data_IF_739922095063
#
_entry.id   IF_739922095063
#
_cell.length_a   1.000
_cell.length_b   1.000
_cell.length_c   1.000
_cell.angle_alpha   90.00
_cell.angle_beta   90.00
_cell.angle_gamma   90.00
#
_symmetry.space_group_name_H-M   'P 1'
#
loop_
_entity.id
_entity.type
_entity.pdbx_description
1 polymer ?
#
# COMPACT_ATOMS: atom_id res chain seq x y z
N UNK A 1 -15.04 -15.86 2.68
CA UNK A 1 -14.62 -14.74 1.74
C UNK A 1 -14.59 -15.65 0.59
N UNK A 2 -14.91 -15.29 -0.90
CA UNK A 2 -15.03 -16.48 -2.05
C UNK A 2 -13.65 -15.38 -3.01
N UNK A 3 -13.52 -16.24 -4.30
CA UNK A 3 -12.53 -15.46 -5.27
C UNK A 3 -12.94 -14.08 -5.59
N UNK A 4 -14.38 -14.13 -6.38
CA UNK A 4 -14.49 -12.63 -6.80
C UNK A 4 -14.68 -11.88 -4.91
N UNK A 5 -14.56 -11.96 -3.92
CA UNK A 5 -14.84 -11.36 -3.28
C UNK A 5 -13.46 -10.93 -2.66
N UNK A 6 -12.50 -12.11 -2.67
CA UNK A 6 -10.95 -11.41 -2.72
C UNK A 6 -10.67 -10.33 -4.36
N UNK A 7 -10.70 -10.77 -5.46
CA UNK A 7 -10.36 -9.89 -6.13
C UNK A 7 -11.00 -8.59 -6.23
N UNK A 8 -12.56 -8.48 -5.53
CA UNK A 8 -12.84 -7.00 -5.54
C UNK A 8 -12.11 -6.10 -4.35
N UNK A 9 -11.93 -7.05 -3.22
CA UNK A 9 -10.94 -6.44 -2.46
C UNK A 9 -9.88 -5.59 -2.77
N UNK A 10 -8.78 -7.01 -3.61
CA UNK A 10 -7.81 -5.95 -3.75
C UNK A 10 -7.96 -4.92 -5.00
N UNK A 11 -8.83 -4.85 -5.47
CA UNK A 11 -9.11 -3.70 -6.13
C UNK A 11 -9.99 -2.54 -5.50
N UNK A 12 -10.26 -2.85 -3.98
CA UNK A 12 -10.75 -1.72 -3.58
C UNK A 12 -9.41 -1.23 -2.84
N UNK A 13 -8.74 -2.04 -2.22
CA UNK A 13 -7.17 -2.00 -1.81
C UNK A 13 -6.53 -1.12 -2.78
N UNK A 14 -6.56 -1.04 -3.93
CA UNK A 14 -5.78 -0.91 -5.28
C UNK A 14 -6.41 0.56 -5.34
N UNK A 15 -7.36 0.96 -5.44
CA UNK A 15 -8.13 1.82 -5.88
C UNK A 15 -7.73 2.83 -4.74
N UNK A 16 -7.98 3.05 -3.61
CA UNK A 16 -7.46 4.02 -2.25
C UNK A 16 -6.29 3.95 -2.48
N UNK A 17 -4.97 3.17 -2.34
CA UNK A 17 -3.85 3.39 -2.91
C UNK A 17 -3.81 4.50 -3.83
N UNK A 18 -4.42 4.27 -5.06
CA UNK A 18 -4.26 5.51 -5.99
C UNK A 18 -5.20 6.64 -5.82
N UNK A 19 -5.58 6.71 -5.04
CA UNK A 19 -6.35 8.09 -4.39
C UNK A 19 -5.29 8.45 -3.64
N UNK A 20 -5.21 8.33 -2.63
CA UNK A 20 -3.76 8.69 -1.48
C UNK A 20 -2.62 9.44 -2.39
N UNK A 21 -2.06 8.53 -3.21
CA UNK A 21 -1.08 9.03 -4.24
C UNK A 21 -1.40 10.27 -4.92
N UNK A 22 -2.53 10.95 -5.35
CA UNK A 22 -3.12 11.85 -5.94
C UNK A 22 -4.03 12.88 -4.88
N UNK A 23 -3.61 12.32 -3.67
CA UNK A 23 -4.21 13.55 -2.20
C UNK A 23 -3.48 14.45 -2.09
N UNK A 24 -3.50 15.68 -1.80
CA UNK A 24 -2.58 17.10 -1.31
C UNK A 24 -1.98 16.60 -0.60
N UNK A 25 -2.25 16.20 0.60
CA UNK A 25 -2.38 15.80 2.35
C UNK A 25 -2.41 14.53 2.24
N UNK A 26 -1.72 13.61 2.57
CA UNK A 26 -2.05 12.12 3.76
C UNK A 26 -1.36 12.38 5.02
N UNK A 27 -3.12 12.13 5.95
CA UNK A 27 -2.55 12.18 7.46
C UNK A 27 -2.68 10.96 7.98
N UNK A 28 -1.50 10.70 9.44
CA UNK A 28 -1.16 9.55 9.50
C UNK A 28 -2.42 8.68 10.62
N UNK A 29 -3.29 9.68 10.57
CA UNK A 29 -4.78 8.37 11.10
C UNK A 29 -5.45 8.14 9.63
N UNK A 30 -5.12 9.03 8.47
CA UNK A 30 -5.74 7.92 7.37
C UNK A 30 -4.59 6.54 6.63
N UNK A 31 -3.34 6.82 7.37
CA UNK A 31 -1.81 5.82 7.20
C UNK A 31 -2.89 4.88 7.95
N UNK A 32 -3.13 5.05 9.50
CA UNK A 32 -3.59 4.03 10.09
C UNK A 32 -4.63 3.35 10.57
N UNK A 33 -6.05 4.13 9.49
CA UNK A 33 -7.13 3.50 9.13
C UNK A 33 -6.83 2.73 8.55
N UNK A 34 -5.72 2.91 7.34
CA UNK A 34 -5.95 1.91 6.13
C UNK A 34 -5.20 0.78 6.61
N UNK A 35 -4.14 1.24 7.25
CA UNK A 35 -3.23 -0.23 7.87
C UNK A 35 -4.78 -1.20 9.12
N UNK A 36 -4.91 -0.49 9.51
CA UNK A 36 -6.30 -1.29 10.23
C UNK A 36 -6.72 -2.32 9.28
N UNK A 37 -7.65 -1.23 7.89
CA UNK A 37 -8.23 -2.23 7.06
C UNK A 37 -7.87 -3.03 6.12
N UNK A 38 -6.16 -3.29 6.10
CA UNK A 38 -5.32 -4.27 5.68
C UNK A 38 -5.11 -5.40 6.29
N UNK A 39 -5.02 -5.22 7.69
CA UNK A 39 -5.02 -6.33 9.01
C UNK A 39 -6.27 -7.22 8.83
N UNK A 40 -7.09 -6.41 8.88
CA UNK A 40 -8.69 -6.92 8.56
C UNK A 40 -8.32 -7.60 7.40
N UNK A 41 -8.04 -7.21 6.40
CA UNK A 41 -8.06 -8.27 5.02
C UNK A 41 -7.55 -9.30 5.19
N UNK A 42 -6.06 -8.92 5.65
CA UNK A 42 -5.27 -10.18 5.68
C UNK A 42 -5.61 -11.16 6.79
N UNK A 43 -6.23 -10.88 7.80
CA UNK A 43 -6.83 -11.86 8.83
C UNK A 43 -7.96 -12.51 8.08
N UNK A 44 -8.77 -11.86 7.37
CA UNK A 44 -9.79 -12.68 6.93
C UNK A 44 -9.46 -13.69 5.64
N UNK A 45 -8.42 -13.29 4.65
CA UNK A 45 -7.68 -14.69 4.10
C UNK A 45 -7.22 -15.38 4.42
N UNK A 46 -6.52 -15.27 5.78
CA UNK A 46 -5.94 -16.75 6.35
C UNK A 46 -6.88 -17.58 6.59
N UNK A 47 -8.19 -16.78 7.53
CA UNK A 47 -9.33 -17.82 7.97
C UNK A 47 -10.19 -17.96 6.73
N UNK A 48 -9.27 -18.29 5.39
CA UNK A 48 -10.39 -18.98 4.20
C UNK A 48 -9.81 -20.01 4.01
N UNK A 49 -10.70 -20.66 2.89
CA UNK A 49 -10.10 -22.49 2.67
C UNK A 49 -9.58 -21.82 1.02
N UNK A 50 -8.86 -20.92 1.15
CA UNK A 50 -8.49 -20.49 0.13
C UNK A 50 -6.82 -21.45 -0.27
N UNK A 51 -6.26 -21.62 -1.50
CA UNK A 51 -4.99 -22.75 -1.71
C UNK A 51 -4.13 -21.78 -1.00
N UNK A 52 -2.93 -22.22 -0.35
CA UNK A 52 -1.65 -21.89 0.31
C UNK A 52 -0.47 -20.93 -1.22
N UNK A 53 -1.11 -21.72 -2.75
CA UNK A 53 -0.44 -20.57 -3.42
C UNK A 53 -1.06 -19.11 -3.46
N UNK A 54 -2.75 -18.87 -3.32
CA UNK A 54 -3.19 -17.85 -2.99
C UNK A 54 -2.94 -16.85 -1.90
N UNK A 55 -2.60 -17.70 -0.85
CA UNK A 55 -2.35 -16.82 0.37
C UNK A 55 -0.68 -16.58 0.35
N UNK A 56 -0.01 -17.52 -0.27
CA UNK A 56 1.31 -16.94 -0.29
C UNK A 56 1.56 -15.10 -1.53
N UNK A 57 0.87 -15.67 -2.63
CA UNK A 57 0.56 -14.31 -3.37
C UNK A 57 0.25 -13.25 -2.16
N UNK A 58 -0.84 -12.85 -2.17
CA UNK A 58 -1.76 -12.17 -0.62
C UNK A 58 -0.29 -11.30 -0.09
N UNK A 59 0.81 -12.27 0.59
CA UNK A 59 1.14 -12.19 1.81
C UNK A 59 2.82 -11.42 1.17
N UNK A 60 2.91 -11.68 -0.46
CA UNK A 60 4.00 -11.30 -1.26
C UNK A 60 3.88 -9.45 -1.31
N UNK A 61 2.58 -9.16 -1.05
CA UNK A 61 2.38 -7.67 -1.22
C UNK A 61 2.88 -6.86 0.10
N UNK A 62 3.71 -6.05 -0.35
CA UNK A 62 4.47 -5.29 0.61
C UNK A 62 3.41 -4.01 1.29
N UNK A 63 2.80 -4.56 2.05
CA UNK A 63 1.77 -3.81 2.99
C UNK A 63 2.03 -2.56 4.02
N UNK A 64 3.41 -2.74 4.30
CA UNK A 64 4.36 -1.50 5.37
C UNK A 64 4.22 -0.19 4.75
N UNK A 65 3.35 1.09 5.04
CA UNK A 65 3.31 2.16 4.89
C UNK A 65 4.00 2.75 5.53
N UNK A 66 4.61 2.70 6.70
CA UNK A 66 5.42 2.99 7.73
C UNK A 66 7.36 3.29 7.66
N UNK A 67 7.56 2.44 6.54
CA UNK A 67 8.96 2.33 6.17
C UNK A 67 9.39 3.35 6.00
N UNK A 68 10.84 4.05 6.64
CA UNK A 68 11.35 5.58 5.96
C UNK A 68 11.91 5.40 4.95
N UNK A 69 12.88 4.15 4.57
CA UNK A 69 14.18 4.10 3.71
C UNK A 69 13.79 3.43 2.19
N UNK A 70 12.81 3.63 1.69
CA UNK A 70 12.72 2.94 -0.01
C UNK A 70 13.24 3.95 -0.83
N UNK A 71 13.61 5.08 -0.79
CA UNK A 71 13.99 6.55 -1.33
C UNK A 71 14.77 7.30 -0.16
N UNK A 72 16.27 6.90 -0.69
CA UNK A 72 16.92 7.98 -0.78
C UNK A 72 16.66 9.37 -1.62
N UNK A 73 16.39 10.35 -0.67
CA UNK A 73 16.34 11.40 -1.93
C UNK A 73 17.06 11.84 -2.80
N UNK A 74 16.70 12.06 -4.45
CA UNK A 74 17.54 12.20 -5.55
C UNK A 74 17.65 13.71 -5.17
N UNK A 75 16.88 14.53 -4.10
CA UNK A 75 17.10 15.85 -4.20
C UNK A 75 17.77 16.21 -2.50
N UNK A 76 18.83 16.01 -2.32
CA UNK A 76 19.88 16.29 -0.95
C UNK A 76 19.28 18.13 -1.11
N UNK A 77 19.76 18.43 -1.52
CA UNK A 77 18.88 20.52 -1.59
C UNK A 77 17.84 20.87 -0.82
N UNK A 78 16.94 19.75 -1.10
CA UNK A 78 15.35 19.97 -0.39
C UNK A 78 15.57 20.00 0.99
N UNK A 79 16.55 19.26 1.79
CA UNK A 79 17.24 19.30 2.93
C UNK A 79 17.83 20.15 3.22
N UNK A 80 18.26 21.61 2.67
CA UNK A 80 19.10 22.34 2.85
C UNK A 80 18.26 23.63 3.02
N UNK A 81 17.25 23.88 2.52
CA UNK A 81 16.53 25.20 2.19
C UNK A 81 15.11 25.56 3.20
N UNK A 82 14.42 24.52 3.94
CA UNK A 82 13.50 24.67 4.62
C UNK A 82 12.84 24.40 5.82
N UNK A 83 14.09 23.45 6.73
CA UNK A 83 13.72 23.09 8.06
C UNK A 83 12.49 22.72 8.38
N UNK A 84 11.40 22.86 8.87
CA UNK A 84 10.29 22.30 9.06
C UNK A 84 9.42 21.83 8.32
N UNK A 85 9.27 22.70 7.18
CA UNK A 85 8.37 22.91 5.78
C UNK A 85 9.00 21.83 4.78
N UNK A 86 10.27 21.91 4.67
CA UNK A 86 11.37 20.67 4.13
C UNK A 86 11.00 19.46 4.30
N UNK A 87 10.74 19.25 5.53
CA UNK A 87 10.62 17.73 6.38
C UNK A 87 9.23 17.48 6.34
N UNK A 88 8.00 18.21 6.35
CA UNK A 88 6.95 18.04 5.94
C UNK A 88 6.28 17.65 4.31
N UNK A 89 7.20 18.23 3.50
CA UNK A 89 6.89 18.01 1.97
C UNK A 89 7.99 16.19 1.96
N UNK A 90 9.08 16.48 2.20
CA UNK A 90 9.66 14.62 2.09
C UNK A 90 8.92 13.90 2.87
N UNK A 91 7.72 14.05 3.86
CA UNK A 91 7.47 12.66 4.42
C UNK A 91 6.31 12.57 3.73
N UNK A 92 5.81 13.85 3.18
CA UNK A 92 4.29 13.56 1.77
C UNK A 92 4.29 13.48 1.07
N UNK A 93 5.77 13.22 0.14
CA UNK A 93 6.63 12.65 -1.18
C UNK A 93 7.20 11.01 -0.38
N UNK A 94 7.75 10.49 0.57
CA UNK A 94 7.77 9.86 0.90
C UNK A 94 6.37 8.81 1.23
N UNK A 95 5.14 9.29 1.84
CA UNK A 95 3.93 8.64 2.07
C UNK A 95 3.16 8.39 0.41
N UNK A 96 3.21 9.23 -0.22
CA UNK A 96 3.23 9.25 -1.91
C UNK A 96 3.59 7.85 -2.56
N UNK A 97 4.87 8.16 -2.83
CA UNK A 97 5.77 6.95 -2.94
C UNK A 97 5.48 5.43 -2.64
N UNK A 98 4.73 5.45 -0.86
CA UNK A 98 4.58 4.30 -0.52
C UNK A 98 2.99 3.60 -1.31
N UNK A 99 1.85 4.22 -1.37
CA UNK A 99 1.15 4.21 -1.80
C UNK A 99 1.15 3.86 -3.48
N UNK A 100 2.46 4.60 -3.98
CA UNK A 100 2.56 3.95 -5.47
C UNK A 100 3.21 2.59 -5.48
N UNK A 101 4.18 2.41 -4.52
CA UNK A 101 4.63 0.85 -4.32
C UNK A 101 3.35 -0.16 -4.32
N UNK A 102 2.44 0.29 -3.28
CA UNK A 102 1.64 -0.76 -2.71
C UNK A 102 0.51 -0.96 -4.37
N UNK A 103 0.04 -0.07 -4.58
CA UNK A 103 -0.74 -0.12 -5.84
C UNK A 103 -0.25 -0.98 -6.65
N UNK A 104 1.20 -1.03 -6.89
CA UNK A 104 1.93 -2.05 -8.05
C UNK A 104 1.84 -3.19 -7.44
N UNK A 105 2.47 -3.62 -6.59
CA UNK A 105 2.47 -4.99 -5.73
C UNK A 105 0.92 -5.80 -5.67
N UNK A 106 -0.16 -4.55 -5.93
CA UNK A 106 -1.57 -5.05 -5.67
C UNK A 106 -1.92 -5.61 -7.37
N UNK A 107 -1.61 -4.83 -7.90
CA UNK A 107 -1.72 -4.81 -9.26
C UNK A 107 -1.37 -6.49 -9.95
N UNK A 108 0.57 -6.70 -9.73
CA UNK A 108 0.73 -7.64 -9.82
C UNK A 108 0.06 -8.85 -9.31
N UNK A 109 -0.05 -8.61 -8.11
CA UNK A 109 -0.78 -9.89 -7.33
C UNK A 109 -2.08 -10.13 -7.58
N UNK A 110 -3.17 -9.00 -8.18
CA UNK A 110 -4.45 -9.39 -8.84
C UNK A 110 -4.12 -9.95 -10.18
N UNK A 111 -3.39 -9.94 -11.01
CA UNK A 111 -2.58 -10.21 -12.26
C UNK A 111 -2.18 -11.68 -11.92
N UNK A 112 -1.60 -12.29 -10.83
CA UNK A 112 -1.32 -13.46 -10.37
C UNK A 112 -2.36 -14.41 -9.73
N UNK A 113 -3.29 -14.15 -8.89
CA UNK A 113 -4.59 -14.70 -8.61
C UNK A 113 -5.49 -14.74 -9.24
N UNK A 114 -5.28 -14.04 -10.65
CA UNK A 114 -6.41 -14.42 -11.76
C UNK A 114 -6.03 -15.84 -12.84
N UNK A 115 -4.51 -16.07 -12.27
CA UNK A 115 -4.27 -17.16 -13.26
C UNK A 115 -4.17 -18.27 -11.79
N UNK A 116 -4.75 -18.38 -11.02
CA UNK A 116 -4.90 -19.81 -10.14
C UNK A 116 -6.00 -19.95 -9.43
N UNK A 117 -7.09 -19.18 -10.03
CA UNK A 117 -8.36 -19.20 -9.98
C UNK A 117 -8.92 -19.67 -11.66
#
# INVERSE_FOLDING_TARGET
MNSETLLKYLKFLQKESLRHQNDKKITDDEIQQFEIEINRFIEKVFKTSFSEEIKKVVLSIDFNLDEENHNKSKFKWLNFIGGFEGKEIKNQLNRKNRFEKLYNDIDASIFKIKTLI
#
